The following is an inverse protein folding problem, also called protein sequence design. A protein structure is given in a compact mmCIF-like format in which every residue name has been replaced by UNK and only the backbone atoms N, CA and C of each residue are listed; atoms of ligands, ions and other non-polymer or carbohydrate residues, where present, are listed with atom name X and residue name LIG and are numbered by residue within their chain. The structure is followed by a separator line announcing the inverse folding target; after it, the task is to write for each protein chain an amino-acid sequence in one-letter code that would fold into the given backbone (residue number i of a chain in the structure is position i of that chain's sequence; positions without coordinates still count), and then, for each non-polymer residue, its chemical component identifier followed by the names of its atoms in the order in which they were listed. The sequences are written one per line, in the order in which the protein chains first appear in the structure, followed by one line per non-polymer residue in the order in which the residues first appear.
data_IF_909141377285
#
_entry.id   IF_909141377285
#
_cell.length_a   1.000
_cell.length_b   1.000
_cell.length_c   1.000
_cell.angle_alpha   90.00
_cell.angle_beta   90.00
_cell.angle_gamma   90.00
#
_symmetry.space_group_name_H-M   'P 1'
#
loop_
_entity.id
_entity.type
_entity.pdbx_description
1 polymer ?
#
# COMPACT_ATOMS: atom_id res chain seq x y z
N UNK A 1 -62.38 39.48 -6.19
CA UNK A 1 -62.41 38.70 -5.17
C UNK A 1 -61.63 37.35 -4.98
N UNK A 2 -60.45 37.07 -5.04
CA UNK A 2 -59.79 36.32 -5.41
C UNK A 2 -58.64 35.71 -4.01
N UNK A 3 -58.88 35.11 -3.35
CA UNK A 3 -58.53 34.23 -2.53
C UNK A 3 -57.55 33.61 -2.45
N UNK A 4 -56.15 34.10 -1.80
CA UNK A 4 -54.73 33.09 -1.65
C UNK A 4 -54.69 32.40 -0.76
N UNK A 5 -53.99 31.36 -1.24
CA UNK A 5 -54.25 29.90 -0.11
C UNK A 5 -52.98 30.05 0.34
N UNK A 6 -52.97 29.99 2.27
CA UNK A 6 -51.56 30.16 2.80
C UNK A 6 -50.76 29.15 2.56
N UNK A 7 -49.44 29.23 2.88
CA UNK A 7 -48.19 28.82 2.57
C UNK A 7 -47.99 28.17 4.13
N UNK A 8 -47.80 26.78 4.15
CA UNK A 8 -47.72 25.75 5.25
C UNK A 8 -46.30 25.99 5.80
N UNK A 9 -45.80 26.84 6.83
CA UNK A 9 -44.11 26.25 7.07
C UNK A 9 -44.16 24.86 7.86
N UNK A 10 -42.97 24.77 7.06
CA UNK A 10 -42.34 23.20 7.46
C UNK A 10 -41.48 23.28 8.07
N UNK A 11 -41.22 22.72 9.21
CA UNK A 11 -39.71 23.13 10.15
C UNK A 11 -39.00 22.62 9.48
N UNK A 12 -38.12 22.87 9.05
CA UNK A 12 -36.57 21.72 8.89
C UNK A 12 -36.08 21.78 10.57
N UNK A 13 -36.37 20.26 10.42
CA UNK A 13 -35.94 19.69 11.53
C UNK A 13 -34.21 19.42 11.35
N UNK A 14 -33.32 19.99 11.74
CA UNK A 14 -31.86 20.09 11.69
C UNK A 14 -31.55 18.85 12.31
N UNK A 15 -31.36 17.55 11.40
CA UNK A 15 -30.65 16.61 12.17
C UNK A 15 -29.32 16.67 12.49
N UNK A 16 -28.65 17.13 13.61
CA UNK A 16 -27.38 16.80 13.93
C UNK A 16 -26.90 15.66 13.69
N UNK A 17 -25.73 15.74 12.79
CA UNK A 17 -25.14 14.86 12.10
C UNK A 17 -24.30 14.55 13.18
N UNK A 18 -24.33 13.38 13.72
CA UNK A 18 -23.39 12.74 14.56
C UNK A 18 -22.00 12.65 14.62
N UNK A 19 -21.17 13.36 15.02
CA UNK A 19 -19.66 13.40 14.69
C UNK A 19 -19.37 12.02 14.82
N UNK A 20 -18.47 11.16 13.24
CA UNK A 20 -17.90 9.93 13.35
C UNK A 20 -17.63 9.72 14.84
N UNK A 21 -17.65 8.36 15.21
CA UNK A 21 -17.02 8.08 16.54
C UNK A 21 -15.27 7.73 16.03
N UNK A 22 -14.87 8.92 17.53
CA UNK A 22 -13.07 8.97 17.50
C UNK A 22 -12.30 7.42 17.78
N UNK A 23 -11.94 7.10 16.51
CA UNK A 23 -11.44 5.73 16.37
C UNK A 23 -10.05 6.00 17.01
N UNK A 24 -10.12 5.06 18.29
CA UNK A 24 -9.10 5.28 19.33
C UNK A 24 -7.36 4.48 18.18
N UNK A 25 -7.06 5.56 17.86
CA UNK A 25 -5.54 5.73 17.78
C UNK A 25 -4.67 4.19 18.49
N UNK A 26 -4.20 2.98 18.17
CA UNK A 26 -3.28 2.33 18.48
C UNK A 26 -1.78 2.59 19.34
N UNK A 27 -1.67 4.05 18.98
CA UNK A 27 -0.55 4.66 19.58
C UNK A 27 -0.85 5.64 20.08
N UNK A 28 -0.41 6.27 21.74
CA UNK A 28 -1.09 7.31 22.27
C UNK A 28 -0.22 8.48 21.40
N UNK A 29 -1.10 9.69 21.76
CA UNK A 29 -0.49 11.24 21.37
C UNK A 29 0.92 11.45 21.46
N UNK A 30 1.50 10.92 22.47
CA UNK A 30 2.47 11.31 23.48
C UNK A 30 3.73 10.89 22.63
N UNK A 31 3.88 10.05 21.00
CA UNK A 31 4.28 9.60 20.29
C UNK A 31 4.65 10.28 18.92
N UNK A 32 3.52 10.77 18.49
CA UNK A 32 3.84 11.74 17.14
C UNK A 32 5.11 12.10 16.39
N UNK A 33 6.15 12.24 17.70
CA UNK A 33 7.58 12.91 17.15
C UNK A 33 8.54 11.60 16.75
N UNK A 34 7.79 10.33 16.90
CA UNK A 34 8.99 9.28 16.63
C UNK A 34 8.34 8.44 14.88
N UNK A 35 9.28 8.87 13.84
CA UNK A 35 8.82 7.75 12.92
C UNK A 35 9.18 6.23 13.79
N UNK A 36 7.79 6.00 12.97
CA UNK A 36 7.58 4.23 13.05
C UNK A 36 8.52 3.20 12.59
N UNK A 37 9.25 2.66 13.17
CA UNK A 37 10.51 1.68 13.51
C UNK A 37 10.01 0.35 12.00
N UNK A 38 11.06 -0.27 11.55
CA UNK A 38 10.94 -1.31 10.66
C UNK A 38 9.67 -1.83 11.29
N UNK A 39 9.71 -2.56 12.52
CA UNK A 39 9.57 -3.60 13.38
C UNK A 39 8.35 -3.36 13.44
N UNK A 40 7.79 -1.86 13.33
CA UNK A 40 6.33 -1.50 13.16
C UNK A 40 5.90 -1.64 11.79
N UNK A 41 6.19 -1.27 10.90
CA UNK A 41 6.05 -1.37 9.54
C UNK A 41 5.62 -3.21 9.00
N UNK A 42 6.21 -4.32 10.42
CA UNK A 42 6.41 -5.48 9.78
C UNK A 42 5.22 -6.19 10.51
N UNK A 43 5.32 -5.36 11.53
CA UNK A 43 3.81 -5.84 12.96
C UNK A 43 2.22 -5.17 12.19
N UNK A 44 2.25 -4.15 11.49
CA UNK A 44 1.44 -3.47 10.64
C UNK A 44 0.76 -4.24 9.78
N UNK A 45 2.02 -4.87 8.58
CA UNK A 45 2.11 -5.88 8.05
C UNK A 45 1.19 -7.21 7.99
N UNK A 46 1.58 -7.86 8.93
CA UNK A 46 0.79 -9.01 9.22
C UNK A 46 -0.41 -8.31 10.51
N UNK A 47 -0.55 -7.27 10.69
CA UNK A 47 -1.68 -6.86 11.32
C UNK A 47 -3.15 -6.61 10.16
N UNK A 48 -2.56 -5.98 8.91
CA UNK A 48 -3.74 -5.50 7.99
C UNK A 48 -3.58 -7.11 7.66
N UNK A 49 -2.95 -8.09 7.54
CA UNK A 49 -3.01 -9.38 6.31
C UNK A 49 -4.06 -10.65 7.28
N UNK A 50 -3.82 -10.16 8.89
CA UNK A 50 -4.67 -10.89 9.73
C UNK A 50 -5.62 -11.49 9.08
N UNK A 51 -6.75 -10.84 8.39
CA UNK A 51 -8.14 -11.82 7.68
C UNK A 51 -7.93 -13.02 6.60
N UNK A 52 -6.79 -12.60 6.10
CA UNK A 52 -6.70 -13.84 4.92
C UNK A 52 -5.64 -14.49 5.73
N UNK A 53 -4.36 -14.63 6.72
CA UNK A 53 -4.09 -15.57 7.54
C UNK A 53 -4.94 -16.42 8.34
N UNK A 54 -6.17 -15.55 8.31
CA UNK A 54 -6.97 -16.41 9.78
C UNK A 54 -7.76 -17.18 8.79
N UNK A 55 -8.11 -17.22 7.23
CA UNK A 55 -8.85 -17.98 6.37
C UNK A 55 -8.19 -18.67 6.10
N UNK A 56 -6.57 -18.91 5.72
CA UNK A 56 -6.02 -20.19 5.45
C UNK A 56 -5.50 -20.57 6.90
N UNK A 57 -5.22 -20.71 8.27
CA UNK A 57 -4.97 -21.10 8.86
C UNK A 57 -5.98 -21.78 9.33
N UNK A 58 -7.73 -21.57 8.97
CA UNK A 58 -8.91 -21.94 9.09
C UNK A 58 -9.17 -23.17 8.32
N UNK A 59 -8.63 -23.01 7.17
CA UNK A 59 -8.75 -24.37 5.95
C UNK A 59 -7.76 -24.91 6.97
N UNK A 60 -6.34 -25.20 7.15
CA UNK A 60 -5.71 -26.07 7.75
C UNK A 60 -6.06 -26.87 8.79
N UNK A 61 -6.52 -26.10 9.95
CA UNK A 61 -7.40 -26.34 10.87
C UNK A 61 -8.72 -27.38 10.67
N UNK A 62 -9.36 -26.96 9.39
CA UNK A 62 -10.66 -27.85 9.25
C UNK A 62 -10.28 -29.08 8.71
N UNK A 63 -8.89 -29.40 8.24
CA UNK A 63 -8.06 -30.82 7.61
C UNK A 63 -8.03 -30.97 8.47
N UNK A 64 -6.86 -30.43 9.27
CA UNK A 64 -5.97 -31.04 10.02
C UNK A 64 -6.30 -31.67 11.21
N UNK A 65 -7.41 -30.53 12.13
CA UNK A 65 -7.58 -31.36 13.53
C UNK A 65 -8.90 -32.38 13.39
N UNK A 66 -9.56 -32.84 12.43
CA UNK A 66 -10.18 -34.23 12.21
C UNK A 66 -9.66 -35.06 11.80
N UNK A 67 -8.40 -35.03 11.46
CA UNK A 67 -7.44 -36.19 10.24
C UNK A 67 -6.45 -36.65 11.79
N UNK A 68 -6.21 -35.55 12.60
CA UNK A 68 -5.10 -35.77 13.72
C UNK A 68 -6.23 -36.86 14.29
N UNK A 69 -7.21 -35.86 14.93
CA UNK A 69 -8.24 -36.82 15.76
C UNK A 69 -8.93 -37.83 15.60
N UNK A 70 -9.19 -38.64 14.50
CA UNK A 70 -8.98 -39.85 13.54
C UNK A 70 -7.66 -40.71 13.97
N UNK A 71 -6.83 -40.02 13.41
CA UNK A 71 -5.34 -41.13 14.09
C UNK A 71 -5.09 -41.37 15.41
N UNK A 72 -5.44 -40.32 16.29
CA UNK A 72 -4.96 -40.71 18.10
C UNK A 72 -6.44 -42.01 18.12
N UNK A 73 -7.84 -41.86 17.73
CA UNK A 73 -9.05 -42.27 18.52
C UNK A 73 -8.56 -43.92 17.59
N UNK A 74 -8.24 -43.69 16.40
CA UNK A 74 -8.15 -44.89 15.48
C UNK A 74 -6.83 -45.48 15.65
N UNK A 75 -6.27 -45.01 16.78
CA UNK A 75 -4.22 -45.49 16.91
C UNK A 75 -3.43 -45.75 15.25
N UNK A 76 -4.29 -44.92 14.10
CA UNK A 76 -3.71 -45.07 12.75
C UNK A 76 -2.24 -44.29 12.52
N UNK A 77 -1.02 -44.60 12.77
CA UNK A 77 0.21 -44.61 12.80
C UNK A 77 0.45 -43.65 11.38
N UNK A 78 -0.42 -44.29 9.77
CA UNK A 78 -0.49 -43.80 8.75
C UNK A 78 -1.24 -42.51 8.59
N UNK A 79 -2.20 -42.63 9.03
CA UNK A 79 -2.99 -40.87 9.12
C UNK A 79 -2.09 -40.16 10.39
N UNK A 80 -2.04 -40.31 11.25
CA UNK A 80 -0.88 -39.62 12.09
C UNK A 80 0.57 -38.65 11.66
N UNK A 81 0.76 -39.58 10.69
CA UNK A 81 1.91 -38.87 9.58
C UNK A 81 1.48 -38.28 8.89
N UNK A 82 0.67 -38.10 8.55
CA UNK A 82 -0.41 -37.14 7.38
C UNK A 82 -0.26 -35.80 8.37
N UNK A 83 -1.32 -36.29 9.23
CA UNK A 83 -1.35 -35.18 10.38
C UNK A 83 -0.32 -34.17 10.50
N UNK A 84 0.92 -35.04 10.57
CA UNK A 84 2.15 -34.10 11.44
C UNK A 84 2.55 -33.31 9.99
N UNK A 85 2.49 -33.77 8.63
CA UNK A 85 3.04 -33.43 7.56
C UNK A 85 2.34 -32.02 6.88
N UNK A 86 1.11 -32.34 7.12
CA UNK A 86 0.14 -31.47 7.24
C UNK A 86 0.25 -30.34 7.93
N UNK A 87 0.91 -30.40 9.40
CA UNK A 87 1.06 -29.41 10.31
C UNK A 87 2.33 -29.15 9.65
N UNK A 88 3.55 -29.76 9.41
CA UNK A 88 4.96 -29.05 9.11
C UNK A 88 4.90 -28.00 7.66
N UNK A 89 3.82 -28.84 6.72
CA UNK A 89 3.58 -27.61 5.65
C UNK A 89 2.77 -25.84 5.75
N UNK A 90 1.77 -26.43 6.57
CA UNK A 90 1.15 -25.27 6.88
C UNK A 90 2.19 -24.59 8.10
N UNK A 91 3.20 -24.85 9.13
CA UNK A 91 3.85 -23.84 9.63
C UNK A 91 5.22 -23.14 8.86
N UNK A 92 5.61 -24.40 7.58
CA UNK A 92 7.10 -23.80 6.88
C UNK A 92 6.13 -22.61 5.61
N UNK A 93 4.40 -22.73 5.57
CA UNK A 93 4.04 -21.70 4.96
C UNK A 93 3.62 -20.45 5.31
N UNK A 94 3.51 -20.50 6.57
CA UNK A 94 3.17 -19.34 7.19
C UNK A 94 4.67 -18.83 7.91
N UNK A 95 5.77 -19.34 8.29
CA UNK A 95 6.96 -18.63 8.56
C UNK A 95 7.80 -18.19 6.96
N UNK A 96 7.15 -18.60 5.68
CA UNK A 96 7.86 -18.29 4.73
C UNK A 96 6.88 -16.98 4.54
N UNK A 97 5.57 -16.53 4.58
CA UNK A 97 4.74 -15.81 4.45
C UNK A 97 4.95 -14.24 5.72
N UNK A 98 5.35 -14.50 6.49
CA UNK A 98 5.74 -14.10 7.58
C UNK A 98 7.16 -13.35 7.53
N UNK A 99 8.37 -14.35 6.78
CA UNK A 99 9.56 -13.76 6.70
C UNK A 99 9.30 -12.96 5.34
N UNK A 100 8.35 -13.17 4.43
CA UNK A 100 8.28 -12.22 3.01
C UNK A 100 7.91 -11.06 3.46
N UNK A 101 6.51 -10.97 3.91
CA UNK A 101 6.76 -9.62 4.74
C UNK A 101 7.89 -8.38 5.57
N UNK A 102 8.73 -9.78 6.35
CA UNK A 102 9.47 -8.69 6.83
C UNK A 102 10.39 -8.36 5.93
N UNK A 103 10.96 -9.03 4.80
CA UNK A 103 11.55 -8.85 3.90
C UNK A 103 11.18 -7.63 3.05
N UNK A 104 9.71 -7.20 2.93
CA UNK A 104 9.40 -6.56 2.04
C UNK A 104 9.27 -5.43 2.71
N UNK A 105 8.42 -5.24 3.95
CA UNK A 105 8.07 -4.32 5.43
C UNK A 105 9.41 -3.79 6.12
N UNK A 106 10.25 -4.54 6.63
CA UNK A 106 10.54 -4.54 7.81
C UNK A 106 12.57 -4.01 7.48
N UNK A 107 13.36 -3.83 8.45
CA UNK A 107 14.51 -3.35 7.92
C UNK A 107 15.00 -3.75 6.61
N UNK A 108 14.70 -4.89 6.24
CA UNK A 108 15.41 -5.38 4.42
C UNK A 108 14.66 -4.64 3.11
N UNK A 109 13.80 -3.86 3.54
CA UNK A 109 12.61 -2.86 2.95
C UNK A 109 13.88 -1.70 2.09
N UNK A 110 14.43 -1.49 2.75
CA UNK A 110 15.59 -0.63 2.41
C UNK A 110 16.09 -0.39 1.40
N UNK A 111 16.98 -1.90 1.12
CA UNK A 111 17.60 -2.05 0.05
C UNK A 111 16.71 -2.16 -1.47
N UNK A 112 15.36 -2.08 -1.38
CA UNK A 112 14.88 -1.69 -2.69
C UNK A 112 14.48 -0.32 -2.71
N UNK A 113 14.23 0.64 -2.07
CA UNK A 113 14.74 1.94 -2.10
C UNK A 113 16.28 2.32 -2.55
N UNK A 114 17.04 1.63 -2.11
CA UNK A 114 18.09 1.86 -2.14
C UNK A 114 18.55 1.59 -3.80
N UNK A 115 17.95 0.57 -4.54
CA UNK A 115 18.26 0.00 -6.09
C UNK A 115 17.03 1.07 -6.82
N UNK A 116 16.50 1.42 -6.35
CA UNK A 116 15.69 2.44 -6.98
C UNK A 116 16.16 4.16 -7.28
N UNK A 117 16.70 4.23 -6.34
CA UNK A 117 17.24 5.77 -6.12
C UNK A 117 18.56 5.45 -6.81
N UNK A 118 19.57 4.42 -6.60
CA UNK A 118 20.56 4.28 -7.45
C UNK A 118 20.49 3.91 -8.95
N UNK A 119 19.28 3.18 -9.16
CA UNK A 119 18.77 2.63 -10.53
C UNK A 119 18.22 3.65 -11.19
N UNK A 120 18.00 4.45 -11.21
CA UNK A 120 17.39 5.93 -11.38
C UNK A 120 18.76 6.99 -11.26
N UNK A 121 19.88 6.93 -10.80
CA UNK A 121 21.18 7.69 -10.56
C UNK A 121 20.27 9.08 -9.85
N UNK A 122 19.60 9.00 -8.64
CA UNK A 122 18.95 10.26 -8.01
C UNK A 122 20.13 10.71 -7.19
N UNK A 123 20.41 12.00 -7.46
CA UNK A 123 21.60 12.44 -6.28
C UNK A 123 21.18 14.07 -5.75
N UNK A 124 21.87 14.49 -4.57
CA UNK A 124 21.91 16.08 -4.23
C UNK A 124 20.34 16.45 -4.24
N UNK A 125 19.98 17.91 -4.08
CA UNK A 125 18.74 17.91 -3.59
C UNK A 125 17.78 18.33 -4.84
N UNK A 126 16.90 17.12 -4.20
CA UNK A 126 15.45 17.02 -5.66
C UNK A 126 14.52 17.21 -4.99
N UNK A 127 13.50 17.67 -5.63
CA UNK A 127 11.95 18.05 -5.20
C UNK A 127 11.47 16.58 -5.94
N UNK A 128 10.94 16.07 -4.53
CA UNK A 128 9.89 14.87 -5.06
C UNK A 128 8.77 14.68 -4.94
N UNK A 129 8.15 14.21 -5.37
CA UNK A 129 6.45 13.55 -5.09
C UNK A 129 6.21 12.18 -5.38
N UNK A 130 6.13 11.95 -3.82
CA UNK A 130 6.11 10.28 -3.66
C UNK A 130 4.38 10.30 -3.50
N UNK A 131 3.85 9.26 -3.97
CA UNK A 131 2.30 9.43 -4.58
C UNK A 131 1.51 8.33 -3.92
N UNK A 132 1.06 7.91 -2.70
CA UNK A 132 0.41 6.91 -1.71
C UNK A 132 -0.87 6.89 -1.95
N UNK A 133 -1.56 5.75 -1.36
CA UNK A 133 -2.55 5.58 -0.76
C UNK A 133 -2.78 5.59 0.75
N UNK A 134 -2.39 6.26 1.87
CA UNK A 134 -2.14 6.30 3.14
C UNK A 134 -1.72 5.67 3.76
N UNK A 135 -0.08 5.75 3.19
CA UNK A 135 1.33 5.17 3.85
C UNK A 135 2.20 5.91 4.13
N UNK A 136 3.04 6.48 5.09
CA UNK A 136 4.02 7.78 4.74
C UNK A 136 5.70 7.21 4.73
N UNK A 137 5.89 5.64 4.77
CA UNK A 137 6.80 4.83 4.77
C UNK A 137 7.47 5.03 3.86
N UNK A 138 7.24 5.04 2.67
CA UNK A 138 8.36 5.56 1.36
C UNK A 138 8.81 7.05 1.17
N UNK A 139 8.27 7.99 2.10
CA UNK A 139 8.68 9.01 2.53
C UNK A 139 9.71 9.64 3.07
N UNK A 140 9.54 8.73 4.69
CA UNK A 140 10.85 8.30 5.05
C UNK A 140 11.84 7.45 4.67
N UNK A 141 11.49 6.68 3.98
CA UNK A 141 12.61 6.07 3.09
C UNK A 141 13.44 6.80 2.33
N UNK A 142 12.84 7.75 1.55
CA UNK A 142 13.33 8.72 0.30
C UNK A 142 13.84 9.91 1.87
N UNK A 143 13.37 10.15 2.69
CA UNK A 143 14.05 11.28 3.56
C UNK A 143 15.42 10.40 4.16
N UNK A 144 15.51 9.45 4.19
CA UNK A 144 17.19 8.93 4.85
C UNK A 144 17.79 8.61 3.72
N UNK A 145 17.56 8.03 2.69
CA UNK A 145 17.95 8.07 1.50
C UNK A 145 18.92 9.39 0.94
N UNK A 146 18.46 10.57 0.60
CA UNK A 146 18.13 11.80 -0.08
C UNK A 146 18.15 13.06 1.44
N UNK A 147 19.24 13.43 1.66
CA UNK A 147 19.45 14.04 2.85
C UNK A 147 19.01 15.41 2.71
N UNK A 148 18.87 16.02 1.76
CA UNK A 148 18.99 17.26 1.20
C UNK A 148 17.28 17.12 0.13
N UNK A 149 16.84 15.95 0.31
CA UNK A 149 15.24 16.03 -1.03
C UNK A 149 14.19 16.83 -0.01
N UNK A 150 13.67 17.53 -0.89
CA UNK A 150 12.06 18.11 -0.15
C UNK A 150 10.98 17.01 -0.98
N UNK A 151 10.34 16.66 0.06
CA UNK A 151 9.65 15.46 -0.31
C UNK A 151 7.67 15.69 0.12
N UNK A 152 7.23 16.29 -1.06
CA UNK A 152 5.67 16.22 -1.09
C UNK A 152 5.01 14.74 -1.22
N UNK A 153 4.69 14.36 0.04
CA UNK A 153 4.60 12.99 0.09
C UNK A 153 2.52 13.08 -0.35
N UNK A 154 2.17 12.96 -1.63
CA UNK A 154 0.73 12.87 -1.83
C UNK A 154 -0.44 11.44 -1.41
N UNK A 155 -1.21 12.16 -0.71
CA UNK A 155 -2.18 10.67 -0.47
C UNK A 155 -2.76 10.73 -1.82
N UNK A 156 -3.07 10.06 -2.78
CA UNK A 156 -4.32 10.04 -4.09
C UNK A 156 -5.52 9.19 -3.45
N UNK A 157 -5.67 8.55 -2.02
CA UNK A 157 -6.84 7.73 -1.87
C UNK A 157 -7.95 8.64 -1.93
N UNK A 158 -8.84 8.69 -3.01
CA UNK A 158 -10.28 9.20 -3.68
C UNK A 158 -11.87 8.49 -3.38
N UNK A 159 -11.51 6.96 -2.67
CA UNK A 159 -12.58 6.42 -2.43
C UNK A 159 -12.91 6.17 -1.24
N UNK A 160 -13.77 7.76 -0.87
CA UNK A 160 -14.20 7.67 0.98
C UNK A 160 -15.69 6.30 1.65
N UNK A 161 -15.54 5.46 2.00
CA UNK A 161 -17.07 4.40 1.94
C UNK A 161 -17.21 3.51 1.36
N UNK A 162 -16.00 3.02 0.46
CA UNK A 162 -15.68 1.38 -0.10
C UNK A 162 -15.34 0.51 1.21
N UNK A 163 -16.62 -0.21 1.18
CA UNK A 163 -16.20 -1.08 2.46
C UNK A 163 -14.90 -2.48 1.89
N UNK A 164 -15.00 -2.41 0.79
CA UNK A 164 -14.07 -3.53 0.00
C UNK A 164 -12.31 -3.68 0.16
N UNK A 165 -12.11 -2.59 1.00
CA UNK A 165 -10.98 -2.36 1.38
C UNK A 165 -10.71 -2.03 2.96
N UNK A 166 -11.00 -2.93 3.55
CA UNK A 166 -10.92 -3.01 5.20
C UNK A 166 -9.41 -2.62 4.87
N UNK A 167 -8.61 -3.71 4.39
CA UNK A 167 -6.97 -3.30 4.53
C UNK A 167 -6.55 -2.11 4.74
N UNK A 168 -7.16 -1.04 3.85
CA UNK A 168 -6.32 0.06 3.45
C UNK A 168 -6.86 1.01 4.36
N UNK A 169 -8.29 1.09 4.92
CA UNK A 169 -8.45 1.58 5.80
C UNK A 169 -7.68 1.31 7.11
N UNK A 170 -7.62 -0.02 7.82
CA UNK A 170 -6.27 0.01 8.87
C UNK A 170 -5.36 0.09 8.42
N UNK A 171 -4.43 0.24 7.30
CA UNK A 171 -3.28 1.16 6.98
C UNK A 171 -3.97 2.48 7.33
N UNK A 172 -4.69 3.28 6.52
CA UNK A 172 -4.85 4.94 6.96
C UNK A 172 -5.12 5.04 8.42
N UNK A 173 -5.68 4.21 9.33
CA UNK A 173 -6.07 4.63 10.04
C UNK A 173 -4.65 4.48 11.50
N UNK A 174 -3.53 3.69 11.08
CA UNK A 174 -2.57 3.01 12.19
C UNK A 174 -1.46 4.57 12.00
N UNK A 175 -1.30 4.89 10.57
CA UNK A 175 -0.44 5.96 10.61
C UNK A 175 -0.81 7.16 10.48
N UNK A 176 0.34 8.02 11.50
CA UNK A 176 -0.24 9.28 11.66
C UNK A 176 0.43 10.08 9.88
N UNK A 177 -0.33 11.39 9.75
CA UNK A 177 0.65 12.63 8.78
C UNK A 177 2.06 12.26 9.53
N UNK A 178 3.26 12.53 9.17
CA UNK A 178 4.48 13.08 9.30
C UNK A 178 4.70 14.48 9.99
N UNK A 179 5.37 14.32 11.10
CA UNK A 179 5.72 15.56 11.61
C UNK A 179 7.37 15.36 11.05
N UNK A 180 7.92 16.24 9.99
CA UNK A 180 9.42 16.14 9.35
C UNK A 180 9.78 17.20 8.60
N UNK A 181 10.59 17.81 8.99
CA UNK A 181 11.61 19.42 8.17
C UNK A 181 11.14 19.18 6.88
N UNK A 182 11.14 18.02 5.91
CA UNK A 182 11.31 17.65 4.77
C UNK A 182 10.26 17.23 3.85
N UNK A 183 9.38 16.38 4.67
CA UNK A 183 8.24 16.10 4.37
C UNK A 183 6.75 16.49 4.16
N UNK A 184 6.46 16.92 3.46
CA UNK A 184 5.38 17.96 3.45
C UNK A 184 4.04 16.98 3.38
N UNK A 185 3.31 16.32 4.12
CA UNK A 185 1.59 16.01 3.62
C UNK A 185 0.72 16.62 2.66
N UNK A 186 0.47 16.04 2.14
CA UNK A 186 -0.91 16.75 0.69
C UNK A 186 -1.81 15.21 0.58
N UNK A 187 -2.63 16.06 -0.03
CA UNK A 187 -3.96 15.41 -0.56
C UNK A 187 -4.30 15.88 -1.80
N UNK A 188 -4.40 14.70 -2.68
CA UNK A 188 -4.88 14.85 -4.51
C UNK A 188 -6.30 14.90 -4.54
N UNK A 189 -6.60 15.60 -4.88
CA UNK A 189 -8.39 15.71 -5.59
C UNK A 189 -8.96 14.98 -6.57
N UNK A 190 -9.81 14.17 -6.77
CA UNK A 190 -10.02 14.03 -7.97
C UNK A 190 -8.72 13.34 -8.64
N UNK A 191 -7.46 12.53 -8.57
CA UNK A 191 -6.25 12.16 -9.01
C UNK A 191 -5.93 13.58 -9.39
N UNK A 192 -6.06 14.52 -9.32
CA UNK A 192 -5.29 16.11 -9.34
C UNK A 192 -4.33 16.24 -8.08
N UNK A 193 -3.31 16.45 -8.77
CA UNK A 193 -1.78 17.03 -7.83
C UNK A 193 -1.56 18.23 -7.54
N UNK A 194 -1.43 18.39 -5.99
CA UNK A 194 -1.32 20.17 -5.17
C UNK A 194 -0.32 20.75 -5.54
N UNK A 195 0.19 20.60 -7.06
CA UNK A 195 1.58 20.47 -7.34
C UNK A 195 1.44 21.16 -8.50
N UNK A 196 2.51 22.29 -8.67
CA UNK A 196 2.99 23.04 -9.65
C UNK A 196 3.29 22.63 -10.99
N UNK A 197 3.15 22.65 -12.17
CA UNK A 197 3.72 22.13 -13.64
C UNK A 197 5.21 22.16 -13.32
N UNK A 198 5.81 21.10 -13.36
CA UNK A 198 7.12 21.18 -13.95
C UNK A 198 8.00 21.54 -12.76
N UNK A 199 7.25 21.37 -11.36
CA UNK A 199 7.86 21.64 -10.37
C UNK A 199 8.61 20.13 -9.72
N UNK A 200 8.19 19.24 -9.63
CA UNK A 200 9.33 18.00 -9.87
C UNK A 200 10.48 17.40 -10.17
N UNK A 201 11.58 16.89 -9.30
CA UNK A 201 12.50 16.02 -10.57
C UNK A 201 12.17 14.82 -10.59
N UNK A 202 11.34 14.05 -9.57
CA UNK A 202 11.06 12.76 -9.33
C UNK A 202 9.57 12.25 -8.90
N UNK A 203 8.66 11.73 -9.36
CA UNK A 203 7.49 10.99 -8.79
C UNK A 203 7.96 9.85 -8.31
N UNK A 204 7.12 9.41 -7.51
CA UNK A 204 7.55 8.23 -7.16
C UNK A 204 5.87 7.69 -6.76
N UNK A 205 5.77 6.47 -7.35
CA UNK A 205 4.68 5.45 -7.29
C UNK A 205 4.58 4.25 -6.39
N UNK A 206 4.19 4.61 -5.16
CA UNK A 206 4.82 3.38 -4.08
C UNK A 206 3.33 2.08 -3.80
N UNK A 207 3.52 1.22 -2.95
CA UNK A 207 2.85 -0.12 -2.67
C UNK A 207 1.33 0.86 -3.06
N UNK A 208 0.20 0.29 -3.57
CA UNK A 208 -1.10 0.11 -3.41
C UNK A 208 -1.31 1.85 -4.58
N UNK A 209 -0.47 1.41 -5.53
CA UNK A 209 -0.73 2.12 -7.15
C UNK A 209 -2.06 0.98 -7.96
N UNK A 210 -1.73 -0.08 -7.59
CA UNK A 210 -2.74 -1.12 -8.01
C UNK A 210 -4.12 -1.18 -7.48
N UNK A 211 -4.02 -0.29 -6.53
CA UNK A 211 -5.79 -0.13 -5.85
C UNK A 211 -6.32 0.84 -6.76
N UNK A 212 -5.79 2.09 -7.24
CA UNK A 212 -6.43 3.23 -7.79
C UNK A 212 -7.21 2.39 -9.36
N UNK A 213 -8.32 2.75 -9.30
CA UNK A 213 -9.16 1.82 -10.60
C UNK A 213 -8.42 1.91 -11.76
N UNK A 214 -8.50 1.06 -12.05
CA UNK A 214 -8.50 1.09 -13.89
C UNK A 214 -8.96 1.95 -14.62
N UNK A 215 -8.61 2.19 -16.14
CA UNK A 215 -9.26 3.71 -16.84
C UNK A 215 -8.93 4.39 -16.49
N UNK A 216 -10.09 5.82 -16.17
CA UNK A 216 -9.65 7.14 -16.21
C UNK A 216 -8.92 7.78 -15.11
N UNK A 217 -9.29 6.64 -14.02
CA UNK A 217 -8.93 7.41 -12.44
C UNK A 217 -7.09 6.94 -12.37
N UNK A 218 -6.95 5.98 -13.12
CA UNK A 218 -5.23 5.72 -13.50
C UNK A 218 -4.68 6.80 -14.21
N UNK A 219 -5.29 6.85 -15.76
CA UNK A 219 -4.72 7.51 -16.38
C UNK A 219 -4.56 9.24 -16.14
N UNK A 220 -5.30 9.32 -15.77
CA UNK A 220 -5.63 10.71 -14.83
C UNK A 220 -4.06 11.23 -14.04
N UNK A 221 -3.90 10.37 -12.85
CA UNK A 221 -3.23 10.50 -12.43
C UNK A 221 -1.60 10.41 -13.04
N UNK A 222 -1.21 9.24 -13.84
CA UNK A 222 -0.24 9.50 -14.75
C UNK A 222 -0.04 10.59 -15.62
N UNK A 223 -1.06 10.95 -16.06
CA UNK A 223 -0.80 12.71 -16.06
C UNK A 223 -0.76 13.83 -15.51
N UNK A 224 -0.92 13.96 -14.57
CA UNK A 224 -0.72 14.55 -13.28
C UNK A 224 0.85 13.98 -13.20
N UNK A 225 1.56 12.96 -12.87
CA UNK A 225 2.71 13.13 -12.53
C UNK A 225 3.90 13.52 -14.10
N UNK A 226 3.06 13.20 -15.08
CA UNK A 226 3.62 14.05 -16.44
C UNK A 226 3.78 15.29 -16.19
N UNK A 227 2.53 16.15 -15.15
CA UNK A 227 2.06 17.02 -15.37
C UNK A 227 3.56 18.01 -14.49
N UNK A 228 3.40 17.30 -13.39
CA UNK A 228 4.05 18.19 -12.16
C UNK A 228 5.94 17.80 -12.21
N UNK A 229 6.44 16.62 -13.38
CA UNK A 229 7.61 16.45 -13.50
C UNK A 229 7.90 17.42 -14.57
N UNK A 230 9.33 17.70 -14.41
CA UNK A 230 10.24 18.72 -14.86
C UNK A 230 10.90 18.21 -16.45
N UNK A 231 10.88 18.65 -17.54
CA UNK A 231 11.23 17.66 -18.41
C UNK A 231 12.60 16.98 -18.18
N UNK A 232 12.78 15.71 -18.48
CA UNK A 232 13.62 15.10 -17.91
C UNK A 232 13.53 14.09 -16.49
N UNK A 233 12.66 14.61 -16.31
CA UNK A 233 12.45 14.36 -14.66
C UNK A 233 12.15 12.30 -14.51
N UNK A 234 11.99 12.25 -13.71
CA UNK A 234 12.29 10.77 -13.18
C UNK A 234 11.14 10.13 -12.66
N UNK A 235 10.61 9.11 -13.09
CA UNK A 235 9.32 8.15 -12.35
C UNK A 235 10.26 6.90 -11.85
N UNK A 236 9.92 6.92 -10.36
CA UNK A 236 9.78 5.68 -9.88
C UNK A 236 8.81 4.98 -10.05
N UNK A 237 8.62 3.48 -10.21
CA UNK A 237 7.07 2.68 -9.16
C UNK A 237 7.60 1.54 -8.55
N UNK A 238 6.91 0.89 -7.42
CA UNK A 238 7.60 0.17 -6.66
C UNK A 238 6.23 -0.68 -6.39
N UNK A 239 5.88 -1.75 -6.78
CA UNK A 239 4.62 -2.67 -6.94
C UNK A 239 5.20 -4.28 -6.30
N UNK A 240 3.79 -4.69 -5.61
CA UNK A 240 4.17 -6.62 -5.87
C UNK A 240 3.59 -6.90 -6.95
N UNK A 241 4.63 -7.90 -7.03
CA UNK A 241 4.57 -8.93 -8.42
C UNK A 241 3.58 -9.56 -8.74
N UNK A 242 2.72 -9.88 -9.23
CA UNK A 242 1.74 -11.00 -9.38
C UNK A 242 2.11 -12.89 -9.82
N UNK A 243 3.03 -13.48 -8.77
CA UNK A 243 3.91 -14.11 -8.86
C UNK A 243 3.78 -15.49 -8.11
N UNK A 244 4.33 -16.70 -8.10
CA UNK A 244 4.53 -17.94 -7.11
C UNK A 244 4.94 -17.33 -5.63
N UNK A 245 6.19 -16.67 -6.17
CA UNK A 245 6.80 -15.98 -4.62
C UNK A 245 5.50 -15.43 -3.95
N UNK A 246 5.42 -14.33 -4.58
CA UNK A 246 3.88 -13.16 -3.39
C UNK A 246 3.02 -13.81 -3.51
N UNK A 247 2.56 -14.87 -4.46
CA UNK A 247 1.28 -15.63 -3.90
C UNK A 247 1.81 -16.76 -2.83
N UNK A 248 2.79 -17.01 -2.07
CA UNK A 248 2.67 -17.61 -0.90
C UNK A 248 3.29 -17.22 0.02
N UNK A 249 3.77 -15.48 -0.68
CA UNK A 249 3.19 -14.41 1.10
C UNK A 249 2.02 -13.83 1.25
N UNK A 250 1.24 -13.82 0.44
CA UNK A 250 0.07 -12.96 0.32
C UNK A 250 -1.27 -14.02 0.35
N UNK A 251 -1.00 -15.18 -0.35
CA UNK A 251 -2.38 -16.22 -0.62
C UNK A 251 -2.92 -15.61 -2.04
N UNK A 252 -4.06 -15.73 -2.05
CA UNK A 252 -5.15 -16.01 -3.42
C UNK A 252 -5.57 -14.25 -3.43
N UNK A 253 -5.46 -13.60 -2.82
CA UNK A 253 -5.44 -11.79 -2.79
C UNK A 253 -4.72 -11.25 -3.18
N UNK A 254 -3.36 -11.75 -3.55
CA UNK A 254 -2.33 -11.49 -4.51
C UNK A 254 -2.91 -11.30 -6.18
N UNK A 255 -3.80 -11.75 -6.63
CA UNK A 255 -4.72 -11.41 -7.80
C UNK A 255 -5.07 -10.38 -8.29
N UNK A 256 -5.48 -9.70 -7.55
CA UNK A 256 -5.93 -8.49 -7.58
C UNK A 256 -4.98 -7.16 -8.23
N UNK A 257 -3.63 -7.54 -7.91
CA UNK A 257 -2.77 -6.48 -8.04
C UNK A 257 -2.08 -6.71 -9.67
N UNK A 258 -2.00 -5.26 -10.13
CA UNK A 258 -1.50 -5.13 -11.57
C UNK A 258 -0.37 -6.31 -11.99
N UNK A 259 -0.34 -7.00 -13.49
CA UNK A 259 0.64 -7.01 -13.41
C UNK A 259 1.42 -6.54 -14.02
N UNK A 260 2.93 -7.03 -13.73
CA UNK A 260 3.95 -6.41 -14.31
C UNK A 260 3.69 -6.04 -15.50
N UNK A 261 3.42 -7.22 -16.63
CA UNK A 261 3.59 -6.19 -18.18
C UNK A 261 2.22 -5.33 -18.31
N UNK A 262 1.33 -5.27 -17.67
CA UNK A 262 0.39 -3.98 -17.39
C UNK A 262 1.27 -2.81 -17.41
N UNK A 263 1.77 -2.56 -15.93
CA UNK A 263 2.69 -1.52 -15.72
C UNK A 263 3.75 -1.32 -15.97
N UNK A 264 4.63 -2.09 -17.06
CA UNK A 264 5.48 -1.75 -18.00
C UNK A 264 4.19 -1.09 -19.38
N UNK A 265 3.51 -1.71 -19.65
CA UNK A 265 2.79 -0.91 -20.75
C UNK A 265 2.13 0.58 -20.60
N UNK A 266 1.78 0.90 -19.20
CA UNK A 266 1.44 2.11 -18.63
C UNK A 266 2.25 2.76 -18.78
N UNK A 267 3.81 2.19 -18.15
CA UNK A 267 4.83 3.34 -17.88
C UNK A 267 5.19 3.67 -19.22
N UNK A 268 5.45 2.66 -20.67
CA UNK A 268 6.08 3.26 -21.77
C UNK A 268 4.83 4.08 -22.24
N UNK A 269 3.84 4.13 -22.15
CA UNK A 269 2.33 5.02 -23.08
C UNK A 269 2.73 6.20 -22.09
N UNK A 270 3.21 7.13 -21.27
CA UNK A 270 3.70 8.07 -20.15
C UNK A 270 4.79 8.30 -20.75
N UNK A 271 6.14 7.78 -20.73
CA UNK A 271 7.18 7.60 -20.48
C UNK A 271 8.09 7.11 -21.09
N UNK A 272 9.68 7.53 -21.29
CA UNK A 272 10.89 7.11 -21.72
C UNK A 272 11.19 6.58 -20.74
N UNK A 273 12.46 5.53 -21.66
CA UNK A 273 13.69 4.55 -20.91
C UNK A 273 13.59 4.00 -20.11
N UNK A 274 12.03 3.24 -19.93
CA UNK A 274 11.58 2.68 -18.92
C UNK A 274 12.10 1.61 -18.75
N UNK A 275 13.08 0.96 -17.90
CA UNK A 275 13.40 0.29 -17.41
C UNK A 275 12.93 -1.02 -16.22
N UNK A 276 12.86 -2.02 -16.40
CA UNK A 276 12.93 -3.03 -15.28
C UNK A 276 13.60 -3.56 -13.87
N UNK A 277 13.41 -3.54 -13.27
CA UNK A 277 14.34 -4.52 -12.07
C UNK A 277 13.71 -5.32 -10.87
N UNK A 278 13.56 -6.58 -10.74
CA UNK A 278 13.40 -7.23 -9.43
C UNK A 278 14.23 -6.80 -8.13
N UNK A 279 13.38 -6.41 -6.61
CA UNK A 279 14.12 -6.48 -5.73
C UNK A 279 14.49 -7.89 -5.33
N UNK A 280 14.98 -8.26 -4.63
CA UNK A 280 15.59 -9.58 -3.38
C UNK A 280 14.53 -10.24 -2.52
N UNK A 281 13.17 -9.00 -2.30
CA UNK A 281 12.04 -8.79 -1.72
C UNK A 281 11.01 -9.34 -2.59
N UNK A 282 11.37 -9.74 -3.65
CA UNK A 282 10.21 -9.99 -4.87
C UNK A 282 9.08 -8.70 -4.88
N UNK A 283 9.84 -7.67 -4.88
CA UNK A 283 9.00 -6.33 -5.60
C UNK A 283 9.40 -5.78 -6.58
N UNK A 284 8.70 -5.87 -7.48
CA UNK A 284 8.91 -5.36 -8.83
C UNK A 284 9.44 -3.60 -8.93
N UNK A 285 10.43 -3.64 -9.36
CA UNK A 285 10.87 -1.91 -9.77
C UNK A 285 11.04 -1.69 -11.29
N UNK A 286 10.27 -0.80 -11.32
CA UNK A 286 10.27 0.50 -12.15
C UNK A 286 10.80 1.42 -12.45
N UNK A 287 11.91 2.42 -13.02
CA UNK A 287 12.22 3.81 -13.29
C UNK A 287 11.77 4.11 -14.67
N UNK A 288 11.49 5.33 -15.21
CA UNK A 288 11.59 5.82 -16.19
C UNK A 288 11.97 7.31 -16.11
N UNK A 289 11.35 8.10 -17.36
CA UNK A 289 12.02 9.81 -17.02
C UNK A 289 10.83 10.43 -18.37
N UNK A 290 10.15 11.55 -17.82
CA UNK A 290 9.58 12.20 -18.56
C UNK A 290 10.05 12.75 -19.95
N UNK A 291 9.17 12.79 -20.97
CA UNK A 291 9.54 12.99 -22.41
C UNK A 291 9.86 14.44 -22.39
#
# INVERSE_FOLDING_TARGET
MYSQPRRSQGGASSRKEAAPPRRRHLYPAAHADRRPSHWWYWGRAIYVSRRDYWSITRAFLTAGLPLGAYAVLARDRRAFRWALRLAEVGFALLGYSLFGLYRMYGHPSMRYYEKLVQGAGLRDRLTIADLHIGTWRTAYALADLLPDATIHSVDCWNREGDAAEAAIADVRDLEPAPDHPRIHPARATDFGLPLASGSCDVVVFGFGTHEIPDGEPRERLFKEAERVLRPGGRVLLFEHGQDLHNFLIFGPVIHHVTKREDWMRIMRAHFDDVRYSRSSAAVDLITARRR
#
